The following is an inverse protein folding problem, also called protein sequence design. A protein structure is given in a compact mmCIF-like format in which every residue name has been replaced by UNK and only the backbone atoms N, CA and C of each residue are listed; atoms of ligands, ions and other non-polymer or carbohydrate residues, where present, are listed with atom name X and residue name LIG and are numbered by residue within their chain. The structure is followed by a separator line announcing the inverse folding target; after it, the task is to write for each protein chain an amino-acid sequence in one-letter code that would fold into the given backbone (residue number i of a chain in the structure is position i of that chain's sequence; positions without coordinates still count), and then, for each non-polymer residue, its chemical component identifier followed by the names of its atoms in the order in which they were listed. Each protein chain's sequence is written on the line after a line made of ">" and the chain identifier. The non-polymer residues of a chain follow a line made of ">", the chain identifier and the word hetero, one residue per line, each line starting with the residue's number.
data_IF_653816867858
#
_entry.id   IF_653816867858
#
_cell.length_a   1.000
_cell.length_b   1.000
_cell.length_c   1.000
_cell.angle_alpha   90.00
_cell.angle_beta   90.00
_cell.angle_gamma   90.00
#
_symmetry.space_group_name_H-M   'P 1'
#
loop_
_entity.id
_entity.type
_entity.pdbx_description
1 polymer ?
#
# COMPACT_ATOMS: atom_id res chain seq x y z
N UNK A 1 -15.50 -5.89 15.02
CA UNK A 1 -14.83 -5.84 13.63
C UNK A 1 -13.59 -4.82 13.23
N UNK A 2 -12.83 -3.35 13.20
CA UNK A 2 -12.07 -2.48 12.88
C UNK A 2 -11.83 -2.31 14.73
N UNK A 3 -12.35 -2.20 15.68
CA UNK A 3 -11.72 -1.87 16.85
C UNK A 3 -11.44 -3.38 17.59
N UNK A 4 -11.26 -4.52 17.05
CA UNK A 4 -10.63 -5.68 17.13
C UNK A 4 -9.62 -5.91 16.58
N UNK A 5 -9.04 -5.40 15.18
CA UNK A 5 -8.41 -4.89 14.53
C UNK A 5 -7.24 -3.83 15.16
N UNK A 6 -7.82 -2.74 15.30
CA UNK A 6 -7.00 -1.53 16.03
C UNK A 6 -6.42 -2.50 17.25
N UNK A 7 -7.13 -3.17 18.50
CA UNK A 7 -6.56 -3.72 19.19
C UNK A 7 -5.59 -4.68 19.06
N UNK A 8 -5.36 -5.75 18.59
CA UNK A 8 -4.86 -6.34 17.71
C UNK A 8 -3.45 -6.02 17.26
N UNK A 9 -3.75 -5.13 16.21
CA UNK A 9 -2.24 -4.21 16.00
C UNK A 9 -1.83 -3.34 16.99
N UNK A 10 -2.50 -2.77 18.16
CA UNK A 10 -1.68 -1.91 19.22
C UNK A 10 -1.01 -3.39 20.42
N UNK A 11 -1.25 -4.54 20.09
CA UNK A 11 -0.91 -5.11 21.21
C UNK A 11 1.14 -5.81 20.58
N UNK A 12 0.45 -5.98 19.21
CA UNK A 12 1.79 -6.33 18.30
C UNK A 12 2.68 -5.42 18.11
N UNK A 13 2.38 -4.23 18.21
CA UNK A 13 3.34 -2.88 18.08
C UNK A 13 3.93 -2.86 20.03
N UNK A 14 2.98 -2.69 20.83
CA UNK A 14 3.67 -2.79 22.15
C UNK A 14 4.20 -3.94 22.56
N UNK A 15 4.30 -4.82 22.46
CA UNK A 15 5.10 -6.00 22.75
C UNK A 15 6.65 -6.46 21.54
N UNK A 16 6.34 -6.26 20.16
CA UNK A 16 7.51 -6.35 19.87
C UNK A 16 8.24 -4.96 18.99
N UNK A 17 7.74 -3.73 19.29
CA UNK A 17 7.98 -2.85 18.96
C UNK A 17 8.21 -2.44 17.26
N UNK A 18 9.24 -2.26 16.79
CA UNK A 18 10.32 -2.01 15.44
C UNK A 18 9.91 -3.24 14.96
N UNK A 19 9.73 -4.40 15.50
CA UNK A 19 10.07 -5.49 14.32
C UNK A 19 8.58 -6.30 14.12
N UNK A 20 7.45 -5.51 15.23
CA UNK A 20 5.77 -5.43 15.02
C UNK A 20 5.54 -5.06 14.32
N UNK A 21 6.09 -3.27 13.65
CA UNK A 21 5.47 -2.51 13.20
C UNK A 21 6.29 -3.08 11.42
N UNK A 22 7.54 -3.52 11.67
CA UNK A 22 8.09 -4.52 10.22
C UNK A 22 7.43 -5.59 9.51
N UNK A 23 7.11 -6.70 10.47
CA UNK A 23 5.92 -7.84 10.58
C UNK A 23 4.58 -7.12 9.38
N UNK A 24 3.77 -6.82 10.14
CA UNK A 24 2.72 -5.55 10.37
C UNK A 24 3.01 -4.95 8.58
N UNK A 25 3.83 -4.27 8.84
CA UNK A 25 3.72 -3.38 7.25
C UNK A 25 4.42 -4.60 5.86
N UNK A 26 5.18 -5.84 6.58
CA UNK A 26 5.24 -6.69 5.54
C UNK A 26 4.01 -7.32 5.17
N UNK A 27 3.40 -7.96 5.92
CA UNK A 27 1.83 -8.60 5.94
C UNK A 27 1.17 -8.00 5.14
N UNK A 28 0.71 -6.40 5.85
CA UNK A 28 -0.09 -5.18 4.98
C UNK A 28 0.69 -5.65 2.88
N UNK A 29 1.46 -5.34 2.78
CA UNK A 29 2.09 -4.87 1.56
C UNK A 29 1.34 -6.93 0.92
N UNK A 30 1.68 -7.70 1.57
CA UNK A 30 1.41 -9.07 0.68
C UNK A 30 -0.05 -9.05 0.77
N UNK A 31 -0.49 -8.75 1.78
CA UNK A 31 -2.38 -8.90 2.13
C UNK A 31 -3.00 -7.80 1.98
N UNK A 32 -3.72 -7.07 1.48
CA UNK A 32 -4.30 -5.55 1.37
C UNK A 32 -4.87 -5.31 2.26
N UNK A 33 -5.97 -6.52 2.41
CA UNK A 33 -6.98 -5.88 3.52
C UNK A 33 -6.52 -5.13 4.85
N UNK A 34 -5.42 -5.15 5.28
CA UNK A 34 -4.98 -4.32 6.75
C UNK A 34 -4.76 -3.17 6.00
N UNK A 35 -5.54 -2.04 6.69
CA UNK A 35 -5.22 -0.61 6.34
C UNK A 35 -3.82 -0.17 6.76
N UNK A 36 -3.32 0.22 6.10
CA UNK A 36 -1.68 0.96 6.91
C UNK A 36 -2.09 2.13 7.51
N UNK A 37 -3.53 3.02 7.21
CA UNK A 37 -3.88 3.90 7.73
C UNK A 37 -4.49 3.71 9.25
N UNK A 38 -4.06 2.39 9.73
CA UNK A 38 -4.42 2.12 11.31
C UNK A 38 -2.94 2.18 11.95
N UNK A 39 -2.52 0.98 10.73
CA UNK A 39 -0.93 0.64 11.83
C UNK A 39 0.35 1.52 12.03
N UNK A 40 0.23 2.47 10.76
CA UNK A 40 1.69 3.60 10.53
C UNK A 40 1.27 4.70 11.79
N UNK A 41 -0.17 5.31 11.86
CA UNK A 41 -0.10 6.44 12.56
C UNK A 41 -0.16 5.77 14.27
N UNK A 42 -0.89 4.63 14.36
CA UNK A 42 -0.66 3.67 15.51
C UNK A 42 1.05 3.69 15.95
N UNK A 43 1.62 3.38 15.32
CA UNK A 43 3.11 2.87 15.45
C UNK A 43 3.49 4.77 15.94
N UNK A 44 3.35 5.49 15.36
CA UNK A 44 3.72 6.90 15.43
C UNK A 44 3.18 7.15 17.12
N UNK A 45 2.22 7.00 17.11
CA UNK A 45 1.40 6.82 18.60
C UNK A 45 1.97 6.17 19.61
N UNK A 46 2.42 4.87 19.58
CA UNK A 46 3.14 4.29 20.48
C UNK A 46 4.58 4.99 21.01
N UNK A 47 5.38 5.15 19.66
CA UNK A 47 6.44 5.80 20.09
C UNK A 47 6.40 7.22 20.90
N UNK A 48 5.55 7.77 21.16
CA UNK A 48 5.44 8.98 22.06
C UNK A 48 4.98 8.40 23.68
N UNK A 49 4.29 7.19 23.39
CA UNK A 49 4.31 6.82 24.93
C UNK A 49 4.65 6.17 25.78
N UNK A 50 5.12 7.29 26.92
CA UNK A 50 6.59 7.31 27.74
C UNK A 50 6.13 5.87 28.86
N UNK A 51 5.00 5.31 28.52
CA UNK A 51 4.42 3.82 29.25
C UNK A 51 4.84 2.67 28.38
N UNK A 52 5.20 2.78 27.03
CA UNK A 52 5.51 1.33 26.11
C UNK A 52 6.79 0.78 27.15
N UNK A 53 6.18 -1.02 27.04
CA UNK A 53 7.23 -1.67 27.14
C UNK A 53 8.36 -2.13 26.54
N UNK A 54 8.59 -1.87 25.79
CA UNK A 54 9.75 -1.13 25.03
C UNK A 54 10.27 0.43 24.14
N UNK A 55 11.31 0.71 24.86
CA UNK A 55 11.81 1.76 24.33
C UNK A 55 11.82 2.13 22.80
N UNK A 56 10.68 2.96 22.19
CA UNK A 56 10.77 3.41 20.90
C UNK A 56 10.73 4.58 20.36
N UNK A 57 11.55 4.98 19.38
CA UNK A 57 11.55 6.30 19.07
C UNK A 57 11.10 6.27 17.61
N UNK A 58 9.66 7.55 17.19
CA UNK A 58 9.46 7.61 15.99
C UNK A 58 9.87 7.50 14.68
N UNK A 59 11.41 7.94 14.84
CA UNK A 59 12.52 7.65 13.57
C UNK A 59 12.99 5.91 13.38
N UNK A 60 13.05 5.47 14.43
CA UNK A 60 13.15 3.96 14.43
C UNK A 60 11.46 3.25 13.75
N UNK A 61 10.91 3.83 14.45
CA UNK A 61 9.15 2.85 13.76
C UNK A 61 9.30 3.50 12.23
N UNK A 62 9.25 4.41 12.00
CA UNK A 62 9.72 4.86 10.07
C UNK A 62 10.59 4.09 9.58
N UNK A 63 11.95 3.69 10.22
CA UNK A 63 13.01 3.19 9.13
C UNK A 63 12.55 1.23 9.80
N UNK A 64 11.99 1.36 10.82
CA UNK A 64 11.41 -0.22 10.39
C UNK A 64 10.18 -0.78 9.77
N UNK A 65 9.46 0.38 9.43
CA UNK A 65 8.26 0.53 8.58
C UNK A 65 8.63 0.86 7.54
N UNK A 66 9.78 1.40 6.91
CA UNK A 66 10.41 1.83 5.65
C UNK A 66 10.77 0.01 4.92
N UNK A 67 11.74 -0.46 5.69
CA UNK A 67 12.59 -1.67 5.65
C UNK A 67 11.30 -2.74 5.19
N UNK A 68 9.89 -3.14 6.25
CA UNK A 68 8.93 -3.30 6.39
C UNK A 68 8.27 -3.49 4.86
N UNK A 69 8.23 -2.55 3.93
CA UNK A 69 7.51 -2.09 3.09
C UNK A 69 8.36 -2.68 2.12
N UNK A 70 9.73 -2.31 1.64
CA UNK A 70 10.35 -2.98 1.01
C UNK A 70 10.54 -4.29 0.60
N UNK A 71 10.61 -4.88 1.55
CA UNK A 71 10.57 -6.28 2.21
C UNK A 71 9.24 -6.95 1.73
N UNK A 72 8.12 -6.16 2.11
CA UNK A 72 6.79 -6.95 1.54
C UNK A 72 6.52 -7.10 0.18
N UNK A 73 7.06 -5.64 -0.65
CA UNK A 73 7.10 -4.82 -1.96
C UNK A 73 8.38 -6.22 -2.78
N UNK A 74 9.45 -6.50 -2.41
CA UNK A 74 10.24 -7.61 -3.10
C UNK A 74 9.11 -8.82 -3.18
N UNK A 75 8.46 -9.28 -1.97
CA UNK A 75 7.85 -10.56 -1.59
C UNK A 75 6.89 -10.20 -3.16
N UNK A 76 6.09 -9.46 -3.49
CA UNK A 76 5.21 -9.21 -4.21
C UNK A 76 6.00 -9.53 -6.08
N UNK A 77 6.72 -8.45 -5.68
CA UNK A 77 7.39 -8.47 -6.84
C UNK A 77 7.90 -9.94 -7.47
N UNK A 78 8.68 -10.56 -6.83
CA UNK A 78 9.55 -11.65 -6.94
C UNK A 78 8.32 -12.90 -7.24
N UNK A 79 7.11 -13.10 -6.46
CA UNK A 79 6.09 -13.65 -6.97
C UNK A 79 5.50 -13.22 -8.09
N UNK A 80 5.09 -12.39 -8.75
CA UNK A 80 4.98 -11.92 -10.04
C UNK A 80 5.59 -11.90 -10.95
N UNK A 81 7.05 -11.85 -10.46
CA UNK A 81 7.87 -12.14 -11.95
C UNK A 81 8.49 -13.91 -11.88
N UNK A 82 7.86 -14.52 -10.87
CA UNK A 82 7.99 -16.03 -11.62
C UNK A 82 6.64 -16.48 -11.77
N UNK A 83 5.26 -16.08 -11.77
CA UNK A 83 4.40 -16.22 -12.42
C UNK A 83 4.45 -15.57 -13.70
N UNK A 84 4.96 -14.87 -14.46
CA UNK A 84 5.56 -13.66 -15.40
C UNK A 84 4.12 -13.63 -16.38
N UNK A 85 4.06 -12.70 -17.43
CA UNK A 85 3.33 -11.84 -18.18
C UNK A 85 2.34 -12.86 -18.78
N UNK A 86 2.86 -14.10 -19.22
CA UNK A 86 1.34 -15.21 -20.40
C UNK A 86 0.76 -15.74 -19.25
N UNK A 87 1.39 -16.22 -18.08
CA UNK A 87 0.32 -17.12 -16.94
C UNK A 87 -0.49 -15.84 -16.95
N UNK A 88 -0.20 -14.42 -16.27
CA UNK A 88 -1.34 -13.37 -16.24
C UNK A 88 -2.42 -13.39 -17.13
N UNK A 89 -1.59 -13.05 -18.54
CA UNK A 89 -2.78 -12.35 -19.52
C UNK A 89 -3.74 -13.74 -19.86
N UNK A 90 -3.51 -15.41 -19.68
CA UNK A 90 -4.36 -16.22 -19.63
C UNK A 90 -5.27 -16.16 -18.74
N UNK A 91 -4.75 -15.52 -17.32
CA UNK A 91 -5.78 -15.87 -16.16
C UNK A 91 -6.69 -14.57 -16.82
N UNK A 92 -6.10 -13.04 -17.00
CA UNK A 92 -7.36 -12.49 -17.77
C UNK A 92 -8.08 -12.39 -18.87
N UNK A 93 -7.10 -13.04 -19.93
CA UNK A 93 -8.39 -14.02 -21.16
C UNK A 93 -9.41 -14.77 -20.31
N UNK A 94 -9.35 -15.78 -19.60
CA UNK A 94 -10.19 -16.75 -18.62
C UNK A 94 -11.29 -16.15 -18.12
N UNK A 95 -10.91 -15.16 -16.82
CA UNK A 95 -11.50 -14.37 -15.65
C UNK A 95 -11.76 -12.93 -16.36
N UNK A 96 -11.05 -12.24 -17.49
CA UNK A 96 -11.17 -10.64 -17.27
C UNK A 96 -12.41 -10.28 -17.65
N UNK A 97 -13.58 -10.93 -18.18
CA UNK A 97 -14.83 -10.55 -18.31
C UNK A 97 -15.22 -10.47 -16.91
N UNK A 98 -15.12 -10.89 -15.79
CA UNK A 98 -15.97 -10.99 -14.65
C UNK A 98 -15.67 -9.67 -14.26
N UNK A 99 -14.35 -9.49 -14.14
CA UNK A 99 -14.01 -7.77 -13.45
C UNK A 99 -14.09 -6.76 -14.60
N UNK A 100 -14.37 -7.22 -15.77
CA UNK A 100 -14.75 -5.74 -16.79
C UNK A 100 -13.60 -5.57 -17.45
N UNK A 101 -12.46 -6.43 -17.24
CA UNK A 101 -11.10 -6.28 -17.59
C UNK A 101 -10.94 -6.89 -19.19
N UNK A 102 -10.46 -5.94 -20.20
CA UNK A 102 -10.04 -6.49 -21.32
C UNK A 102 -8.72 -6.71 -21.62
N UNK A 103 -8.01 -7.93 -22.58
CA UNK A 103 -6.74 -8.27 -22.71
C UNK A 103 -6.07 -6.51 -23.27
N UNK A 104 -6.82 -5.62 -23.93
CA UNK A 104 -6.15 -4.98 -24.78
C UNK A 104 -6.10 -3.73 -23.28
N UNK A 105 -6.85 -3.96 -22.11
CA UNK A 105 -6.29 -2.59 -21.29
C UNK A 105 -4.90 -3.55 -20.42
N UNK A 106 -5.01 -4.48 -20.54
CA UNK A 106 -3.53 -5.28 -20.07
C UNK A 106 -2.27 -4.74 -20.57
N UNK A 107 -2.71 -4.40 -21.60
CA UNK A 107 -1.50 -4.23 -23.24
C UNK A 107 -1.46 -2.69 -22.87
N UNK A 108 -2.43 -1.90 -22.79
CA UNK A 108 -2.25 -0.23 -22.31
C UNK A 108 -1.93 -0.53 -21.31
N UNK A 109 -1.96 -0.79 -19.95
CA UNK A 109 -1.83 -0.16 -18.61
C UNK A 109 0.22 -0.94 -18.72
N UNK A 110 0.46 -1.93 -19.50
CA UNK A 110 1.48 -2.13 -19.43
C UNK A 110 2.45 -1.35 -20.39
N UNK A 111 2.19 -0.65 -21.37
CA UNK A 111 2.35 0.35 -22.09
C UNK A 111 2.92 1.56 -21.22
N UNK A 112 1.64 1.69 -20.74
CA UNK A 112 2.09 3.17 -19.58
C UNK A 112 2.35 2.91 -18.42
N UNK A 113 2.92 1.92 -18.16
CA UNK A 113 4.14 1.12 -16.64
C UNK A 113 5.30 1.77 -17.78
N UNK A 114 5.89 0.86 -18.66
CA UNK A 114 7.18 0.72 -19.15
C UNK A 114 7.36 2.65 -19.78
N UNK A 115 6.51 3.22 -20.03
CA UNK A 115 7.07 4.54 -20.19
C UNK A 115 7.14 5.47 -19.36
N UNK A 116 6.49 5.32 -18.07
CA UNK A 116 6.58 5.82 -16.89
C UNK A 116 6.35 5.30 -15.70
N UNK A 117 7.74 4.14 -15.53
CA UNK A 117 8.44 3.03 -14.32
C UNK A 117 8.29 3.95 -13.22
N UNK A 118 9.37 4.52 -13.36
CA UNK A 118 9.77 5.80 -12.22
C UNK A 118 8.64 6.38 -11.22
N UNK A 119 7.56 7.22 -12.08
CA UNK A 119 6.48 7.80 -11.68
C UNK A 119 5.77 6.91 -10.99
N UNK A 120 5.23 5.69 -11.92
CA UNK A 120 4.30 4.72 -11.56
C UNK A 120 4.96 4.29 -10.52
N UNK A 121 6.03 3.56 -10.19
CA UNK A 121 6.72 2.81 -8.89
C UNK A 121 6.71 3.69 -7.45
N UNK A 122 7.14 5.16 -7.71
CA UNK A 122 7.27 6.21 -6.47
C UNK A 122 6.06 7.07 -6.83
N UNK A 123 5.00 7.11 -7.44
CA UNK A 123 3.69 8.22 -7.20
C UNK A 123 2.61 6.71 -6.75
N UNK A 124 2.83 5.39 -6.93
CA UNK A 124 1.68 4.47 -7.06
C UNK A 124 2.33 4.35 -4.95
N UNK A 125 3.52 4.41 -4.81
CA UNK A 125 3.51 4.18 -3.03
C UNK A 125 3.03 4.95 -2.28
N UNK A 126 2.87 6.39 -2.86
CA UNK A 126 2.12 7.42 -2.10
C UNK A 126 0.52 7.46 -2.06
N UNK A 127 -0.16 6.48 -2.59
CA UNK A 127 -1.63 6.23 -2.91
C UNK A 127 -1.58 5.02 -2.38
N UNK A 128 -3.01 4.67 -1.14
CA UNK A 128 -3.65 3.95 -0.97
C UNK A 128 -4.16 2.76 -1.50
N UNK A 129 -4.45 1.54 -1.35
CA UNK A 129 -4.17 0.46 -2.09
C UNK A 129 -3.30 0.28 -3.68
N UNK A 130 -3.30 1.52 -4.20
CA UNK A 130 -1.83 1.28 -5.51
C UNK A 130 -0.63 1.02 -4.91
N UNK A 131 0.05 1.71 -3.68
CA UNK A 131 0.92 1.00 -3.23
C UNK A 131 1.33 -0.41 -3.07
N UNK A 132 0.34 -1.40 -2.62
CA UNK A 132 1.07 -3.11 -3.00
C UNK A 132 0.77 -3.29 -4.07
N UNK A 133 -0.03 -2.55 -4.96
CA UNK A 133 -0.48 -3.51 -6.40
C UNK A 133 0.32 -3.10 -7.58
N UNK A 134 1.80 -1.79 -7.21
CA UNK A 134 2.45 -1.44 -8.38
C UNK A 134 3.56 -2.74 -8.66
N UNK A 135 3.73 -2.75 -7.31
CA UNK A 135 4.96 -4.51 -7.07
C UNK A 135 3.91 -5.50 -8.74
N UNK A 136 3.48 -5.50 -8.37
CA UNK A 136 2.88 -6.64 -9.35
C UNK A 136 2.98 -6.27 -10.61
N UNK A 137 3.06 -5.84 -11.42
CA UNK A 137 3.35 -5.08 -12.99
C UNK A 137 4.47 -4.69 -12.86
N UNK A 138 5.47 -4.38 -11.87
CA UNK A 138 6.84 -4.27 -11.83
C UNK A 138 8.06 -5.64 -11.60
N UNK A 139 6.82 -6.85 -11.03
CA UNK A 139 7.33 -8.16 -11.18
C UNK A 139 7.56 -8.50 -12.38
N UNK A 140 5.71 -8.67 -13.37
CA UNK A 140 5.59 -9.14 -14.27
C UNK A 140 6.29 -8.78 -15.42
N UNK A 141 6.76 -7.34 -15.55
CA UNK A 141 7.69 -6.13 -16.36
C UNK A 141 9.36 -6.82 -16.33
N UNK A 142 9.69 -7.51 -15.01
CA UNK A 142 10.79 -8.17 -14.55
C UNK A 142 11.64 -6.42 -14.94
N UNK A 143 10.98 -5.64 -14.41
CA UNK A 143 11.79 -4.23 -13.77
C UNK A 143 13.34 -4.30 -12.89
N UNK A 144 14.18 -3.97 -13.38
CA UNK A 144 15.50 -3.90 -12.75
C UNK A 144 15.23 -3.84 -11.37
N UNK A 145 15.89 -4.37 -10.72
CA UNK A 145 15.69 -4.83 -8.71
C UNK A 145 16.35 -3.32 -8.10
N UNK A 146 17.26 -3.34 -8.80
CA UNK A 146 18.01 -2.12 -7.74
C UNK A 146 17.22 -0.64 -7.84
N UNK A 147 16.88 -0.36 -9.21
CA UNK A 147 15.74 1.01 -9.28
C UNK A 147 14.09 1.32 -8.54
N UNK A 148 13.61 -0.49 -8.84
CA UNK A 148 12.46 -1.00 -7.97
C UNK A 148 12.78 -0.83 -6.21
N UNK A 149 13.64 -1.01 -6.00
CA UNK A 149 14.18 -0.81 -4.77
C UNK A 149 14.25 0.64 -4.35
N UNK A 150 14.79 1.30 -4.60
CA UNK A 150 15.33 2.71 -4.73
C UNK A 150 14.07 3.60 -4.97
N UNK A 151 13.16 3.34 -5.46
CA UNK A 151 12.02 3.80 -5.63
C UNK A 151 10.71 3.62 -4.70
N UNK A 152 10.61 2.19 -4.71
CA UNK A 152 10.47 2.25 -3.37
C UNK A 152 10.50 2.59 -1.93
N UNK A 153 11.54 2.45 -1.59
CA UNK A 153 11.95 3.05 -0.49
C UNK A 153 11.71 4.58 -0.59
N UNK A 154 12.45 5.26 -1.04
CA UNK A 154 11.90 6.50 -1.41
C UNK A 154 10.63 7.10 -1.58
N UNK A 155 9.27 6.26 -1.81
CA UNK A 155 8.06 6.24 -1.94
C UNK A 155 7.59 5.76 -0.28
N UNK A 156 7.57 4.84 0.17
CA UNK A 156 7.72 4.19 1.09
C UNK A 156 7.75 5.47 2.31
N UNK A 157 8.94 5.69 2.46
CA UNK A 157 9.82 6.38 3.19
C UNK A 157 8.65 7.61 3.31
N UNK A 158 8.91 8.45 2.04
CA UNK A 158 7.76 9.82 2.22
C UNK A 158 6.41 9.50 2.95
N UNK A 159 5.67 8.29 2.50
CA UNK A 159 3.92 7.89 3.17
C UNK A 159 4.55 7.71 4.47
N UNK A 160 5.20 6.67 5.39
CA UNK A 160 5.68 6.37 6.33
C UNK A 160 6.06 7.81 7.50
N UNK A 161 6.96 8.22 7.18
CA UNK A 161 6.73 9.95 7.69
C UNK A 161 5.57 10.40 7.70
N UNK A 162 5.06 10.64 7.05
CA UNK A 162 3.47 11.35 6.53
C UNK A 162 2.62 10.88 8.26
N UNK A 163 2.51 9.25 7.73
CA UNK A 163 1.41 8.78 8.66
C UNK A 163 2.05 8.53 9.79
N UNK A 164 3.20 8.15 9.99
CA UNK A 164 3.90 7.58 11.83
C UNK A 164 4.19 9.32 12.31
N UNK A 165 4.57 10.24 11.63
CA UNK A 165 4.27 11.52 12.00
C UNK A 165 3.42 12.25 12.47
N UNK A 166 2.08 11.69 11.68
CA UNK A 166 0.52 12.72 12.16
C UNK A 166 0.00 12.00 13.22
N UNK A 167 0.55 10.56 13.48
CA UNK A 167 0.13 9.57 14.53
C UNK A 167 0.85 10.38 16.13
N UNK A 168 2.46 10.11 15.72
CA UNK A 168 2.99 10.76 16.92
C UNK A 168 2.91 12.42 17.29
N UNK A 169 2.16 13.54 16.12
CA UNK A 169 1.85 14.58 16.66
C UNK A 169 0.59 14.65 17.27
N UNK A 170 -0.23 13.93 16.98
CA UNK A 170 -1.65 13.42 16.95
C UNK A 170 -1.87 12.77 18.95
N UNK A 171 -0.86 12.37 18.90
CA UNK A 171 -1.01 11.73 19.91
C UNK A 171 -2.43 11.33 20.96
N UNK A 172 -2.98 11.98 22.14
CA UNK A 172 -3.83 11.33 22.81
C UNK A 172 -5.31 11.31 22.18
N UNK A 173 -5.52 12.30 21.02
CA UNK A 173 -6.39 12.47 20.02
C UNK A 173 -6.52 11.73 19.49
N UNK A 174 -6.38 10.85 19.39
CA UNK A 174 -6.57 9.32 18.50
C UNK A 174 -7.95 9.46 18.01
N UNK A 175 -8.24 9.15 18.67
CA UNK A 175 -10.07 9.08 18.91
C UNK A 175 -10.50 10.10 17.82
N UNK A 176 -10.02 11.09 17.76
CA UNK A 176 -10.19 12.04 16.44
C UNK A 176 -9.97 11.83 15.10
N UNK A 177 -8.04 11.16 15.48
CA UNK A 177 -7.71 10.32 13.90
C UNK A 177 -8.54 9.00 13.24
N UNK A 178 -8.67 8.47 14.23
CA UNK A 178 -10.05 7.32 13.54
C UNK A 178 -11.06 7.15 13.07
N UNK A 179 -11.89 9.01 13.29
CA UNK A 179 -12.89 9.56 12.49
C UNK A 179 -12.36 10.21 10.85
N UNK A 180 -11.23 10.95 11.07
CA UNK A 180 -10.19 11.52 9.77
C UNK A 180 -9.92 10.22 9.42
N UNK A 181 -8.85 9.41 9.41
CA UNK A 181 -8.86 8.20 8.77
C UNK A 181 -10.05 7.52 8.02
N UNK A 182 -11.08 6.91 8.83
CA UNK A 182 -12.40 6.78 8.74
C UNK A 182 -12.63 7.54 7.13
N UNK A 183 -13.33 8.73 7.64
CA UNK A 183 -13.53 9.71 6.58
C UNK A 183 -12.19 10.28 5.43
N UNK A 184 -11.26 9.56 5.25
CA UNK A 184 -9.74 10.00 4.71
C UNK A 184 -10.23 8.78 3.71
N UNK A 185 -10.32 7.54 4.28
CA UNK A 185 -10.72 5.94 3.37
C UNK A 185 -11.57 6.27 2.63
N UNK A 186 -12.59 6.68 3.10
CA UNK A 186 -14.28 6.73 2.47
C UNK A 186 -13.92 7.50 1.17
N UNK A 187 -13.14 8.90 1.36
CA UNK A 187 -12.68 9.81 0.00
C UNK A 187 -11.96 9.29 -0.93
N UNK A 188 -11.02 8.57 -0.41
CA UNK A 188 -10.35 7.81 -1.53
C UNK A 188 -10.80 6.63 -2.00
N UNK A 189 -11.62 6.24 -1.02
CA UNK A 189 -13.05 5.04 -2.12
C UNK A 189 -13.82 5.17 -2.94
N UNK A 190 -14.83 6.45 -2.42
CA UNK A 190 -15.41 6.95 -3.23
C UNK A 190 -14.76 7.93 -4.76
N UNK A 191 -13.42 8.50 -4.34
CA UNK A 191 -12.59 8.28 -5.92
C UNK A 191 -12.22 7.33 -6.55
N UNK A 192 -11.69 6.39 -5.78
CA UNK A 192 -11.50 5.46 -7.07
C UNK A 192 -12.81 4.73 -8.14
N UNK A 193 -14.04 4.83 -6.91
CA UNK A 193 -15.78 4.37 -7.65
C UNK A 193 -16.09 5.53 -8.67
N UNK A 194 -15.35 6.44 -8.31
CA UNK A 194 -16.18 7.54 -9.43
C UNK A 194 -15.15 7.50 -10.64
N UNK A 195 -13.96 7.42 -10.44
CA UNK A 195 -13.20 7.05 -11.30
C UNK A 195 -13.23 6.28 -12.43
N UNK A 196 -14.05 4.95 -11.47
CA UNK A 196 -14.36 3.63 -12.06
C UNK A 196 -15.42 3.97 -12.94
N UNK A 197 -16.15 4.25 -12.71
CA UNK A 197 -17.51 4.50 -13.13
C UNK A 197 -17.92 5.72 -14.39
N UNK A 198 -16.70 6.78 -14.17
CA UNK A 198 -16.61 7.62 -15.13
C UNK A 198 -15.91 6.44 -16.58
N UNK A 199 -14.78 5.92 -16.32
CA UNK A 199 -14.29 5.05 -17.29
C UNK A 199 -15.11 3.91 -17.99
N UNK A 200 -15.90 3.75 -16.79
CA UNK A 200 -16.97 2.70 -17.77
C UNK A 200 -18.06 3.86 -18.49
N UNK A 201 -18.45 4.53 -18.09
CA UNK A 201 -20.32 5.57 -18.47
C UNK A 201 -19.36 6.16 -19.84
N UNK A 202 -17.51 6.25 -19.98
CA UNK A 202 -17.20 7.09 -21.23
C UNK A 202 -16.98 5.90 -21.79
N UNK A 203 -16.47 4.39 -21.94
CA UNK A 203 -16.36 3.57 -22.84
C UNK A 203 -17.79 3.26 -23.27
N UNK A 204 -19.16 3.49 -22.24
CA UNK A 204 -20.63 3.11 -22.82
C UNK A 204 -20.79 4.00 -23.76
N UNK A 205 -20.66 5.32 -24.02
CA UNK A 205 -20.95 6.38 -24.66
C UNK A 205 -20.19 6.32 -26.03
N UNK A 206 -18.60 5.51 -26.15
CA UNK A 206 -17.97 5.47 -27.65
C UNK A 206 -18.51 4.18 -28.20
N UNK A 207 -18.93 3.68 -27.62
CA UNK A 207 -19.92 2.35 -28.38
C UNK A 207 -21.60 2.81 -28.89
N UNK A 208 -22.00 4.24 -28.85
CA UNK A 208 -23.25 4.42 -29.54
C UNK A 208 -22.36 5.42 -30.69
#
# INVERSE_FOLDING_TARGET
>A
MLGDLATWVQDIIEKFGYLGVALLVIVENVFPPIPSEIVLPFAGFVAQQSSSTVDTSVVGMIIAATIGSVVGALILYTISAAIGPNRLRAFISRFGRWFGVKPADLVRAEEWFDRRTVVAVLLGRCVPLIRSIVSIPAGFRRMKILPFIIYTFVGSLIWNVLLIGAGAVLGDQWDRVGKYVGVFQWVVVIAIIVLLARFTLTRLRSRT
#
